data_IF_974479816372
#
_entry.id   IF_974479816372
#
_cell.length_a   1.000
_cell.length_b   1.000
_cell.length_c   1.000
_cell.angle_alpha   90.00
_cell.angle_beta   90.00
_cell.angle_gamma   90.00
#
_symmetry.space_group_name_H-M   'P 1'
#
loop_
_entity.id
_entity.type
_entity.pdbx_description
1 polymer ?
#
# COMPACT_ATOMS: atom_id res chain seq x y z
N UNK A 1 -5.65 1.32 -20.43
CA UNK A 1 -5.31 0.63 -19.37
C UNK A 1 -3.77 0.42 -19.64
N UNK A 2 -3.16 0.49 -20.83
CA UNK A 2 -2.01 0.13 -20.90
C UNK A 2 -0.72 0.73 -21.27
N UNK A 3 -0.60 2.35 -20.99
CA UNK A 3 0.22 2.84 -21.37
C UNK A 3 0.97 3.71 -19.85
N UNK A 4 0.74 3.12 -18.79
CA UNK A 4 0.82 3.23 -17.44
C UNK A 4 2.59 2.74 -16.85
N UNK A 5 3.24 1.98 -17.97
CA UNK A 5 4.14 1.19 -17.24
C UNK A 5 5.78 2.14 -16.84
N UNK A 6 5.63 2.41 -18.33
CA UNK A 6 7.31 3.47 -18.29
C UNK A 6 7.19 4.88 -18.11
N UNK A 7 5.73 5.32 -17.51
CA UNK A 7 5.43 6.42 -16.72
C UNK A 7 5.39 6.54 -15.15
N UNK A 8 5.04 5.33 -14.64
CA UNK A 8 5.17 5.44 -13.40
C UNK A 8 6.25 5.64 -12.60
N UNK A 9 7.32 5.42 -13.16
CA UNK A 9 8.84 6.00 -11.98
C UNK A 9 9.20 7.46 -11.78
N UNK A 10 8.93 8.33 -13.15
CA UNK A 10 9.06 9.60 -13.87
C UNK A 10 8.02 10.20 -12.61
N UNK A 11 6.87 9.65 -13.13
CA UNK A 11 5.39 10.01 -12.48
C UNK A 11 5.29 9.84 -10.81
N UNK A 12 6.63 9.78 -10.05
CA UNK A 12 6.66 9.81 -8.35
C UNK A 12 7.62 10.65 -7.78
N UNK A 13 8.73 10.48 -8.75
CA UNK A 13 10.00 11.59 -8.20
C UNK A 13 9.46 12.77 -8.10
N UNK A 14 8.61 13.14 -9.74
CA UNK A 14 8.15 14.93 -9.79
C UNK A 14 7.27 14.98 -8.71
N UNK A 15 6.42 13.84 -8.43
CA UNK A 15 4.93 14.54 -7.34
C UNK A 15 6.14 14.44 -5.50
N UNK A 16 7.26 14.20 -5.52
CA UNK A 16 7.33 14.02 -3.70
C UNK A 16 7.99 15.40 -3.96
N UNK A 17 9.41 16.16 -4.82
CA UNK A 17 10.13 16.92 -4.99
C UNK A 17 8.65 18.46 -5.37
N UNK A 18 7.86 18.19 -5.89
CA UNK A 18 6.74 19.53 -6.08
C UNK A 18 6.27 19.30 -4.61
N UNK A 19 5.78 18.30 -3.58
CA UNK A 19 5.21 18.53 -2.29
C UNK A 19 5.87 19.06 -1.44
N UNK A 20 7.40 18.63 -1.59
CA UNK A 20 8.43 18.91 -0.51
C UNK A 20 8.50 20.96 -0.65
N UNK A 21 8.31 21.06 -1.90
CA UNK A 21 8.33 22.33 -2.84
C UNK A 21 6.87 23.33 -2.36
N UNK A 22 5.86 22.74 -2.00
CA UNK A 22 4.70 22.79 -1.72
C UNK A 22 4.49 23.41 -0.05
N UNK A 23 5.26 22.54 0.76
CA UNK A 23 5.51 22.55 1.94
C UNK A 23 5.65 23.71 2.37
N UNK A 24 7.28 23.76 1.90
CA UNK A 24 7.90 24.86 2.25
C UNK A 24 8.02 26.31 1.96
N UNK A 25 6.84 26.21 0.73
CA UNK A 25 6.46 27.52 0.08
C UNK A 25 5.22 28.01 1.03
N UNK A 26 4.62 27.25 2.25
CA UNK A 26 3.20 27.11 1.87
C UNK A 26 3.10 27.31 4.12
N UNK A 27 2.16 28.11 4.41
CA UNK A 27 2.03 27.97 5.72
C UNK A 27 1.84 26.68 6.06
N UNK A 28 1.88 26.17 7.15
CA UNK A 28 0.88 24.39 7.36
C UNK A 28 -0.48 24.35 7.70
N UNK A 29 -0.79 25.73 7.99
CA UNK A 29 -2.43 26.21 8.36
C UNK A 29 -3.05 26.12 7.20
N UNK A 30 -2.48 26.66 5.89
CA UNK A 30 -3.39 26.77 4.87
C UNK A 30 -3.52 25.37 4.00
N UNK A 31 -2.12 24.74 3.89
CA UNK A 31 -2.29 22.87 3.85
C UNK A 31 -2.28 22.12 4.37
N UNK A 32 -2.71 22.10 5.70
CA UNK A 32 -3.02 20.76 6.49
C UNK A 32 -4.49 21.27 6.69
N UNK A 33 -5.13 20.13 6.90
CA UNK A 33 -6.70 20.08 8.15
C UNK A 33 -5.95 20.90 9.70
N UNK A 34 -7.22 21.44 9.75
CA UNK A 34 -7.61 21.66 11.29
C UNK A 34 -7.20 20.94 12.48
N UNK A 35 -7.62 19.12 12.28
CA UNK A 35 -7.12 18.55 13.26
C UNK A 35 -5.72 17.55 12.87
N UNK A 36 -5.47 17.54 11.44
CA UNK A 36 -4.05 17.31 11.62
C UNK A 36 -2.85 18.48 11.81
N UNK A 37 -3.24 19.75 11.29
CA UNK A 37 -2.05 20.52 12.08
C UNK A 37 -2.64 20.78 13.56
N UNK A 38 -3.37 20.44 14.39
CA UNK A 38 -3.56 20.60 15.97
C UNK A 38 -2.65 19.63 16.20
N UNK A 39 -2.95 17.73 15.61
CA UNK A 39 -1.90 16.85 16.50
C UNK A 39 -0.66 17.16 15.94
N UNK A 40 -0.10 17.54 15.23
CA UNK A 40 0.94 17.66 15.08
C UNK A 40 1.77 19.09 15.80
N UNK A 41 1.55 20.23 15.86
CA UNK A 41 1.17 20.86 16.65
C UNK A 41 1.93 20.62 18.55
N UNK A 42 0.81 19.70 18.65
CA UNK A 42 0.89 18.61 19.89
C UNK A 42 2.14 17.79 20.17
N UNK A 43 2.62 17.41 18.91
CA UNK A 43 3.25 16.45 18.99
C UNK A 43 4.94 17.16 19.34
N UNK A 44 4.90 18.70 18.33
CA UNK A 44 5.98 19.29 18.26
C UNK A 44 5.98 20.22 19.76
N UNK A 45 5.02 20.68 20.44
CA UNK A 45 5.03 20.94 21.82
C UNK A 45 5.24 20.10 22.33
N UNK A 46 5.20 18.86 22.82
CA UNK A 46 5.56 18.13 23.78
C UNK A 46 6.92 17.69 23.62
N UNK A 47 7.15 17.56 22.12
CA UNK A 47 9.17 17.00 21.76
C UNK A 47 9.60 18.20 22.48
N UNK A 48 9.43 19.41 22.36
CA UNK A 48 10.17 20.79 22.28
C UNK A 48 10.51 20.62 24.26
N UNK A 49 8.77 20.16 25.07
CA UNK A 49 8.94 20.02 26.27
C UNK A 49 9.65 18.97 27.26
N UNK A 50 9.64 17.86 25.81
CA UNK A 50 10.99 17.07 26.52
C UNK A 50 12.45 17.36 26.79
N UNK A 51 12.93 18.22 25.49
CA UNK A 51 14.27 18.62 25.08
C UNK A 51 14.52 19.44 26.40
N UNK A 52 13.94 20.52 26.81
CA UNK A 52 13.35 21.57 27.91
C UNK A 52 14.01 20.21 29.11
N UNK A 53 13.17 19.14 29.61
CA UNK A 53 13.44 18.69 30.72
C UNK A 53 14.67 17.67 30.53
N UNK A 54 15.36 17.51 29.77
CA UNK A 54 16.45 16.83 29.38
C UNK A 54 17.73 17.67 30.09
N UNK A 55 17.29 19.18 29.62
CA UNK A 55 18.81 20.40 29.73
C UNK A 55 18.74 20.28 31.58
N UNK A 56 17.15 20.69 31.69
CA UNK A 56 17.44 21.18 33.57
C UNK A 56 17.90 19.99 34.43
N UNK A 57 18.09 18.22 33.88
CA UNK A 57 19.38 17.58 34.78
C UNK A 57 20.46 17.55 34.26
N UNK A 58 21.10 18.41 33.85
CA UNK A 58 22.59 18.91 33.20
C UNK A 58 23.22 20.00 33.88
N UNK A 59 22.18 20.84 34.72
CA UNK A 59 22.97 22.00 35.71
C UNK A 59 21.98 22.19 37.08
N UNK A 60 22.11 21.03 37.61
CA UNK A 60 21.86 22.09 38.81
C UNK A 60 23.13 21.91 40.09
N UNK A 61 23.26 23.29 40.14
CA UNK A 61 23.71 24.43 41.54
C UNK A 61 23.94 25.91 40.78
N UNK A 62 22.46 27.06 41.22
CA UNK A 62 22.94 27.95 41.92
C UNK A 62 21.68 29.13 42.35
N UNK A 63 21.00 28.37 43.47
CA UNK A 63 20.08 29.81 44.32
C UNK A 63 19.91 31.07 43.58
N UNK A 64 19.00 31.68 43.90
CA UNK A 64 18.58 32.60 44.37
C UNK A 64 16.78 32.97 43.97
N UNK A 65 16.26 33.78 45.47
CA UNK A 65 14.97 33.61 45.15
C UNK A 65 14.31 35.24 44.84
N UNK A 66 13.08 35.19 43.99
CA UNK A 66 12.36 36.56 44.29
C UNK A 66 10.89 36.38 43.41
N UNK A 67 9.59 36.96 44.23
CA UNK A 67 8.11 36.19 43.23
C UNK A 67 7.25 37.84 43.15
N UNK A 68 6.04 37.41 42.70
CA UNK A 68 5.83 37.89 41.58
C UNK A 68 5.02 39.24 40.91
N UNK A 69 4.96 39.60 39.87
CA UNK A 69 4.04 40.43 39.41
C UNK A 69 2.93 40.20 38.11
N UNK A 70 2.05 40.03 38.81
CA UNK A 70 0.46 39.35 38.21
C UNK A 70 0.10 39.97 36.26
N UNK A 71 -0.06 39.42 35.68
CA UNK A 71 -0.60 39.74 34.36
C UNK A 71 -0.55 38.96 33.16
N UNK A 72 -1.74 37.51 33.85
CA UNK A 72 -1.92 36.69 32.76
C UNK A 72 -3.17 36.74 31.81
N UNK A 73 -2.60 37.61 30.97
CA UNK A 73 -3.60 37.83 29.78
C UNK A 73 -3.62 36.49 28.95
N UNK A 74 -4.82 35.27 28.84
CA UNK A 74 -4.24 34.23 28.12
C UNK A 74 -3.30 34.45 27.34
N UNK A 75 -2.49 33.79 26.87
CA UNK A 75 -1.33 34.05 25.95
C UNK A 75 -1.93 33.29 24.46
N UNK A 76 -2.41 34.43 23.73
CA UNK A 76 -2.32 33.48 22.35
C UNK A 76 -1.05 32.67 21.95
N UNK A 77 -1.13 31.81 22.15
CA UNK A 77 -0.19 30.66 21.81
C UNK A 77 0.07 31.20 20.28
N UNK A 78 0.99 31.99 20.16
CA UNK A 78 1.51 32.35 18.70
C UNK A 78 2.85 31.03 18.61
N UNK A 79 1.39 30.38 17.45
CA UNK A 79 2.82 29.62 17.31
C UNK A 79 3.95 29.73 16.29
N UNK A 80 5.03 29.68 17.11
CA UNK A 80 6.35 29.92 16.75
C UNK A 80 7.11 29.67 15.36
N UNK A 81 7.42 30.51 14.79
CA UNK A 81 8.22 30.15 12.98
C UNK A 81 9.17 29.01 13.52
N UNK A 82 9.50 28.81 14.72
CA UNK A 82 10.61 27.02 14.84
C UNK A 82 9.60 26.27 15.28
N UNK A 83 8.35 26.28 15.26
CA UNK A 83 6.98 25.08 15.35
C UNK A 83 6.67 25.27 13.82
N UNK A 84 6.28 26.19 13.46
CA UNK A 84 6.09 26.04 12.00
C UNK A 84 6.94 25.31 11.16
N UNK A 85 8.17 25.68 11.46
CA UNK A 85 9.28 24.52 10.06
C UNK A 85 9.21 23.46 11.02
N UNK A 86 9.31 23.21 12.29
CA UNK A 86 9.46 21.63 12.73
C UNK A 86 7.84 20.69 12.26
N UNK A 87 6.73 21.50 12.13
CA UNK A 87 5.63 20.87 11.56
C UNK A 87 5.71 20.66 10.15
N UNK A 88 6.64 21.82 9.36
CA UNK A 88 6.69 21.02 8.11
C UNK A 88 7.65 19.93 7.60
N UNK A 89 8.85 20.12 8.39
CA UNK A 89 9.77 18.67 8.67
C UNK A 89 8.94 17.36 8.67
N UNK A 90 8.06 17.57 9.97
CA UNK A 90 7.41 16.14 10.18
C UNK A 90 6.41 15.86 9.07
N UNK A 91 6.00 16.57 8.29
CA UNK A 91 4.92 16.99 7.04
C UNK A 91 5.61 15.99 5.61
N UNK A 92 6.58 16.46 5.39
CA UNK A 92 7.71 16.03 4.94
C UNK A 92 8.71 15.04 5.09
N UNK A 93 8.52 14.62 6.29
CA UNK A 93 9.26 13.60 6.66
C UNK A 93 8.27 12.04 6.51
N UNK A 94 7.09 12.50 7.10
CA UNK A 94 6.01 11.28 7.20
C UNK A 94 5.39 11.02 5.43
N UNK A 95 5.41 11.94 4.56
CA UNK A 95 5.49 11.86 3.05
C UNK A 95 6.49 10.83 2.81
N UNK A 96 7.45 11.29 3.08
CA UNK A 96 9.02 10.51 2.47
C UNK A 96 8.84 8.99 3.12
N UNK A 97 8.79 8.64 4.27
CA UNK A 97 8.62 7.27 4.46
C UNK A 97 7.26 6.37 3.55
N UNK A 98 5.69 7.37 3.22
CA UNK A 98 4.84 6.74 2.67
C UNK A 98 5.68 6.60 0.87
N UNK A 99 6.63 7.45 0.48
CA UNK A 99 6.93 7.54 -1.07
C UNK A 99 8.07 6.52 -0.45
N UNK A 100 9.10 6.07 0.16
CA UNK A 100 9.96 5.36 0.34
C UNK A 100 9.28 3.49 0.38
N UNK A 101 8.24 3.75 0.99
CA UNK A 101 7.85 2.23 1.16
C UNK A 101 6.54 1.95 -0.58
N UNK A 102 6.19 2.95 -0.76
CA UNK A 102 5.48 3.22 -2.09
C UNK A 102 6.64 2.34 -3.18
N UNK A 103 7.83 3.36 -3.21
CA UNK A 103 9.18 3.24 -4.17
C UNK A 103 9.81 1.61 -4.14
N UNK A 104 9.76 1.25 -3.02
CA UNK A 104 10.41 -0.22 -2.66
C UNK A 104 9.05 -1.15 -3.35
N UNK A 105 8.04 -1.36 -3.29
CA UNK A 105 7.09 -1.65 -3.76
C UNK A 105 6.85 -1.76 -5.28
N UNK A 106 6.81 -0.52 -5.96
CA UNK A 106 6.99 -0.45 -7.30
C UNK A 106 8.50 -1.32 -7.62
N UNK A 107 9.76 -0.84 -7.22
CA UNK A 107 11.09 -1.42 -8.08
C UNK A 107 10.70 -2.89 -7.58
N UNK A 108 10.27 -3.98 -7.11
CA UNK A 108 9.86 -4.78 -6.59
C UNK A 108 9.50 -5.30 -8.16
N UNK A 109 8.10 -5.11 -8.62
CA UNK A 109 7.70 -5.45 -9.53
C UNK A 109 8.00 -4.01 -11.20
N UNK A 110 8.35 -3.47 -11.00
CA UNK A 110 9.33 -2.98 -12.06
C UNK A 110 9.92 -4.12 -12.86
N UNK A 111 11.23 -5.02 -12.09
CA UNK A 111 11.79 -6.03 -12.77
C UNK A 111 10.71 -6.90 -13.38
N UNK A 112 9.53 -7.13 -13.36
CA UNK A 112 8.88 -7.96 -14.33
C UNK A 112 8.57 -7.30 -15.25
N UNK A 113 7.66 -5.69 -15.23
CA UNK A 113 7.30 -5.04 -15.34
C UNK A 113 8.12 -5.04 -17.06
N UNK A 114 8.99 -4.16 -16.67
CA UNK A 114 9.77 -4.01 -17.60
C UNK A 114 10.43 -5.06 -18.81
N UNK A 115 9.65 -6.44 -18.40
CA UNK A 115 10.02 -7.48 -19.29
C UNK A 115 9.29 -7.91 -20.05
N UNK A 116 7.96 -7.31 -19.74
CA UNK A 116 7.15 -7.59 -20.72
C UNK A 116 6.93 -6.99 -21.95
N UNK A 117 7.31 -7.45 -22.78
CA UNK A 117 7.25 -6.88 -24.46
C UNK A 117 5.90 -6.83 -25.18
N UNK A 118 4.39 -7.50 -25.02
CA UNK A 118 3.99 -7.93 -25.11
C UNK A 118 2.44 -8.43 -24.46
N UNK A 119 2.28 -7.18 -24.11
CA UNK A 119 0.90 -6.66 -23.27
C UNK A 119 -0.23 -7.01 -23.49
N UNK A 120 -0.58 -7.64 -24.90
CA UNK A 120 -2.02 -7.56 -25.67
C UNK A 120 -2.37 -9.17 -26.27
N UNK A 121 -2.82 -9.63 -26.63
CA UNK A 121 -3.39 -10.67 -27.11
C UNK A 121 -2.87 -10.94 -28.71
N UNK A 122 -2.43 -11.73 -29.07
CA UNK A 122 -1.69 -11.71 -30.39
C UNK A 122 -1.48 -13.42 -31.06
N UNK A 123 -2.00 -13.65 -32.36
CA UNK A 123 -2.06 -15.31 -32.35
C UNK A 123 -0.50 -15.94 -32.81
N UNK A 124 0.52 -15.35 -32.78
CA UNK A 124 1.68 -15.89 -32.20
C UNK A 124 2.01 -16.44 -31.37
N UNK A 125 2.01 -17.23 -30.88
CA UNK A 125 2.98 -17.87 -29.65
C UNK A 125 3.69 -16.67 -29.04
N UNK A 126 3.77 -16.69 -27.81
CA UNK A 126 4.36 -16.01 -26.62
C UNK A 126 5.76 -16.78 -26.64
N UNK A 127 6.99 -16.01 -26.96
CA UNK A 127 7.92 -16.13 -26.36
C UNK A 127 8.69 -16.71 -24.82
N UNK A 128 9.11 -18.18 -25.01
CA UNK A 128 9.32 -18.88 -23.66
C UNK A 128 9.42 -17.21 -22.32
N UNK A 129 10.82 -16.76 -22.66
CA UNK A 129 11.00 -16.03 -21.89
C UNK A 129 10.03 -14.77 -21.24
N UNK A 130 9.14 -14.97 -22.24
CA UNK A 130 7.79 -13.98 -21.90
C UNK A 130 7.15 -14.51 -20.67
N UNK A 131 6.84 -16.04 -21.04
CA UNK A 131 6.00 -17.17 -20.42
C UNK A 131 6.32 -17.22 -18.69
N UNK A 132 7.74 -17.37 -18.79
CA UNK A 132 8.89 -17.47 -17.59
C UNK A 132 8.67 -16.31 -16.48
N UNK A 133 8.57 -14.83 -17.56
CA UNK A 133 8.50 -13.78 -17.11
C UNK A 133 7.01 -13.74 -16.44
N UNK A 134 6.15 -14.11 -17.05
CA UNK A 134 5.01 -13.83 -16.29
C UNK A 134 4.56 -15.09 -15.10
N UNK A 135 4.78 -16.31 -15.36
CA UNK A 135 5.15 -16.92 -14.60
C UNK A 135 5.33 -17.15 -13.06
N UNK A 136 6.76 -15.95 -13.30
CA UNK A 136 7.30 -15.48 -12.34
C UNK A 136 7.09 -14.49 -10.99
N UNK A 137 6.29 -13.80 -12.18
CA UNK A 137 5.81 -12.78 -11.58
C UNK A 137 4.47 -12.79 -11.10
N UNK A 138 3.64 -14.04 -11.15
CA UNK A 138 2.13 -14.39 -10.89
C UNK A 138 3.12 -15.32 -9.33
N UNK A 139 3.80 -16.04 -9.35
CA UNK A 139 4.30 -16.56 -8.29
C UNK A 139 4.72 -15.65 -7.23
N UNK A 140 5.40 -14.54 -7.69
CA UNK A 140 5.85 -13.62 -6.76
C UNK A 140 4.75 -12.61 -5.74
N UNK A 141 3.58 -12.05 -6.60
CA UNK A 141 2.73 -11.43 -6.33
C UNK A 141 1.56 -12.77 -5.66
N UNK A 142 1.61 -13.76 -5.74
CA UNK A 142 1.09 -14.76 -4.58
C UNK A 142 1.33 -15.21 -4.07
N UNK A 143 3.15 -14.71 -3.69
CA UNK A 143 3.46 -14.84 -2.41
C UNK A 143 3.91 -13.68 -1.21
N UNK A 144 3.72 -12.69 -2.14
CA UNK A 144 3.61 -11.42 -0.73
C UNK A 144 2.04 -11.41 -0.57
N UNK A 145 1.55 -11.56 -1.34
CA UNK A 145 -0.68 -11.73 -0.88
C UNK A 145 -0.02 -12.67 0.56
N UNK A 146 0.39 -14.24 0.30
CA UNK A 146 0.42 -14.96 1.41
C UNK A 146 1.30 -14.88 2.39
N UNK A 147 2.52 -13.87 2.23
CA UNK A 147 2.59 -13.15 3.42
C UNK A 147 2.30 -12.34 4.15
N UNK A 148 0.92 -11.64 3.46
CA UNK A 148 0.63 -10.92 4.38
C UNK A 148 -0.38 -11.48 5.16
N UNK A 149 -1.07 -12.52 4.32
CA UNK A 149 -2.68 -13.08 5.12
C UNK A 149 -1.84 -13.68 6.13
N UNK A 150 -0.69 -14.19 6.41
CA UNK A 150 0.38 -14.64 7.07
C UNK A 150 0.33 -13.43 8.31
N UNK A 151 0.84 -12.69 8.02
CA UNK A 151 1.20 -11.64 9.10
C UNK A 151 0.11 -11.59 9.62
N UNK A 152 -1.03 -11.16 9.13
CA UNK A 152 -2.42 -10.58 9.82
C UNK A 152 -3.00 -11.78 10.48
N UNK A 153 -2.63 -13.51 9.91
CA UNK A 153 -3.37 -14.36 10.77
C UNK A 153 -2.37 -14.27 12.31
N UNK A 154 -1.02 -14.31 12.31
CA UNK A 154 -0.32 -14.26 13.03
C UNK A 154 -0.71 -13.11 14.37
N UNK A 155 -1.11 -12.27 14.12
CA UNK A 155 -1.71 -10.81 14.33
C UNK A 155 -2.55 -11.03 15.45
N UNK A 156 -3.86 -11.53 14.65
CA UNK A 156 -5.29 -11.65 15.05
C UNK A 156 -5.14 -12.50 16.09
N UNK A 157 -4.18 -13.86 16.07
CA UNK A 157 -4.07 -14.94 16.55
C UNK A 157 -3.05 -14.62 17.84
N UNK A 158 -2.31 -13.46 17.95
CA UNK A 158 -1.69 -13.19 19.18
C UNK A 158 -2.86 -12.30 19.66
N UNK A 159 -3.64 -11.28 19.58
CA UNK A 159 -4.63 -10.96 19.93
C UNK A 159 -6.57 -11.71 20.65
N UNK A 160 -6.06 -12.70 19.94
CA UNK A 160 -7.53 -12.85 20.40
C UNK A 160 -6.73 -14.92 20.01
N UNK A 161 -6.46 -15.32 21.17
CA UNK A 161 -5.90 -16.82 21.22
C UNK A 161 -6.84 -18.08 20.77
N UNK A 162 -7.96 -17.51 21.44
CA UNK A 162 -9.02 -18.30 22.00
C UNK A 162 -10.28 -18.57 20.91
N UNK A 163 -10.03 -18.02 19.37
CA UNK A 163 -10.86 -17.87 18.12
C UNK A 163 -10.44 -19.01 17.48
N UNK A 164 -11.73 -19.53 17.11
CA UNK A 164 -11.72 -21.27 16.02
C UNK A 164 -10.83 -20.64 15.20
N UNK A 165 -10.41 -21.77 14.17
CA UNK A 165 -9.30 -22.08 12.90
C UNK A 165 -10.53 -21.17 11.94
N UNK A 166 -11.51 -21.80 11.72
CA UNK A 166 -13.14 -21.00 10.79
C UNK A 166 -12.89 -19.62 11.08
N UNK A 167 -13.29 -19.27 12.62
CA UNK A 167 -13.16 -17.42 12.76
C UNK A 167 -12.02 -16.91 12.40
N UNK A 168 -10.89 -17.19 12.84
CA UNK A 168 -9.41 -16.35 12.58
C UNK A 168 -9.26 -16.54 11.17
N UNK A 169 -9.64 -17.59 9.95
CA UNK A 169 -9.69 -17.45 8.96
C UNK A 169 -10.59 -16.38 7.99
N UNK A 170 -11.96 -16.47 8.54
CA UNK A 170 -12.39 -15.51 8.09
C UNK A 170 -12.83 -13.93 8.41
N UNK A 171 -11.67 -13.65 9.47
CA UNK A 171 -11.25 -12.35 10.46
C UNK A 171 -10.03 -11.88 9.00
N UNK A 172 -9.14 -13.01 9.13
CA UNK A 172 -7.88 -12.99 8.45
C UNK A 172 -8.25 -12.54 6.54
N UNK A 173 -9.04 -13.20 6.13
CA UNK A 173 -9.82 -13.06 4.72
C UNK A 173 -10.45 -11.43 4.89
N UNK A 174 -11.09 -11.42 5.93
CA UNK A 174 -11.57 -9.83 6.00
C UNK A 174 -10.87 -8.36 6.12
N UNK A 175 -9.72 -8.35 6.86
CA UNK A 175 -8.94 -7.76 6.59
C UNK A 175 -8.40 -7.09 5.44
N UNK A 176 -8.82 -5.81 5.55
CA UNK A 176 -8.39 -4.56 4.20
C UNK A 176 -6.96 -4.84 3.86
N UNK A 177 -5.31 -5.04 4.20
CA UNK A 177 -4.72 -5.62 4.08
C UNK A 177 -4.57 -6.62 2.85
N UNK A 178 -5.32 -7.44 3.36
CA UNK A 178 -5.72 -9.10 2.75
C UNK A 178 -6.08 -8.93 1.82
N UNK A 179 -7.59 -7.79 1.90
CA UNK A 179 -8.25 -7.97 0.72
C UNK A 179 -7.46 -7.08 -0.47
N UNK A 180 -6.78 -6.32 -0.15
CA UNK A 180 -6.31 -5.55 -1.34
C UNK A 180 -5.26 -6.09 -1.69
N UNK A 181 -4.45 -6.81 -0.76
CA UNK A 181 -3.22 -8.23 -1.69
C UNK A 181 -3.92 -8.86 -2.91
N UNK A 182 -4.80 -9.70 -2.49
CA UNK A 182 -5.40 -10.87 -2.91
C UNK A 182 -6.03 -9.66 -4.57
N UNK A 183 -6.63 -8.59 -4.11
CA UNK A 183 -7.11 -7.85 -5.26
C UNK A 183 -5.81 -7.75 -6.21
N UNK A 184 -4.75 -7.42 -5.82
CA UNK A 184 -3.80 -6.81 -6.65
C UNK A 184 -3.06 -8.58 -7.58
N UNK A 185 -3.68 -9.32 -6.91
CA UNK A 185 -3.16 -11.10 -7.40
C UNK A 185 -4.03 -11.25 -8.70
N UNK A 186 -4.80 -10.80 -8.11
CA UNK A 186 -6.48 -11.18 -9.51
C UNK A 186 -6.31 -10.42 -10.35
N UNK A 187 -5.89 -8.87 -10.36
CA UNK A 187 -5.79 -7.67 -11.38
C UNK A 187 -4.72 -8.43 -12.04
N UNK A 188 -3.51 -8.91 -11.44
CA UNK A 188 -2.23 -9.60 -12.23
C UNK A 188 -2.38 -10.93 -13.29
N UNK A 189 -3.12 -11.58 -12.70
CA UNK A 189 -4.08 -12.56 -13.54
C UNK A 189 -4.56 -12.39 -14.69
N UNK A 190 -5.77 -11.32 -14.28
CA UNK A 190 -6.60 -11.15 -15.46
C UNK A 190 -5.90 -10.28 -16.67
N UNK A 191 -4.73 -9.73 -16.28
CA UNK A 191 -3.91 -8.76 -17.37
C UNK A 191 -2.95 -9.85 -18.32
N UNK A 192 -2.51 -11.16 -17.05
CA UNK A 192 -1.70 -12.21 -18.23
C UNK A 192 -2.52 -13.15 -18.79
N UNK A 193 -3.62 -13.32 -18.47
CA UNK A 193 -4.77 -13.95 -19.17
C UNK A 193 -4.83 -13.53 -20.51
N UNK A 194 -5.26 -11.65 -20.46
CA UNK A 194 -5.02 -10.96 -22.13
C UNK A 194 -4.11 -11.39 -23.00
N UNK A 195 -2.75 -11.39 -22.40
CA UNK A 195 -1.56 -11.60 -23.23
C UNK A 195 -1.35 -13.20 -23.71
N UNK A 196 -1.80 -14.58 -22.86
CA UNK A 196 -1.43 -15.37 -22.35
C UNK A 196 -2.77 -16.60 -22.60
N UNK A 197 -3.97 -15.62 -23.38
CA UNK A 197 -5.41 -16.37 -23.56
C UNK A 197 -5.08 -17.82 -24.29
N UNK A 198 -3.99 -18.29 -25.26
CA UNK A 198 -4.03 -19.60 -25.68
C UNK A 198 -3.26 -20.39 -25.04
N UNK A 199 -3.06 -19.86 -23.41
CA UNK A 199 -2.06 -20.73 -22.48
C UNK A 199 -2.66 -21.54 -21.41
N UNK A 200 -3.02 -22.90 -21.64
CA UNK A 200 -4.25 -23.19 -20.54
C UNK A 200 -4.20 -23.59 -19.17
N UNK A 201 -2.71 -23.39 -19.26
CA UNK A 201 -2.39 -23.85 -17.25
C UNK A 201 -1.80 -22.36 -16.87
N UNK A 202 -2.56 -21.70 -17.39
CA UNK A 202 -2.16 -20.35 -16.55
C UNK A 202 -3.77 -19.90 -16.47
N UNK A 203 -4.94 -20.33 -17.42
CA UNK A 203 -6.18 -20.46 -16.61
C UNK A 203 -6.53 -21.25 -15.28
N UNK A 204 -6.09 -23.04 -15.16
CA UNK A 204 -6.16 -23.62 -14.36
C UNK A 204 -5.66 -23.07 -13.39
N UNK A 205 -4.28 -22.36 -13.14
CA UNK A 205 -3.67 -21.66 -12.24
C UNK A 205 -4.44 -20.40 -11.41
N UNK A 206 -5.28 -19.91 -12.14
CA UNK A 206 -5.97 -18.97 -11.95
C UNK A 206 -7.30 -19.51 -11.53
N UNK A 207 -7.79 -20.13 -11.78
CA UNK A 207 -8.76 -21.08 -11.26
C UNK A 207 -8.75 -21.25 -9.85
N UNK A 208 -7.52 -22.27 -9.74
CA UNK A 208 -6.97 -23.02 -8.40
C UNK A 208 -6.98 -21.47 -7.57
N UNK A 209 -6.03 -20.56 -7.69
CA UNK A 209 -6.08 -19.34 -6.98
C UNK A 209 -7.71 -18.77 -6.59
N UNK A 210 -8.72 -19.15 -7.28
CA UNK A 210 -9.42 -18.25 -7.02
C UNK A 210 -10.58 -18.70 -5.62
N UNK A 211 -10.75 -20.38 -6.66
CA UNK A 211 -11.14 -21.31 -5.64
C UNK A 211 -11.05 -20.95 -4.03
N UNK A 212 -9.71 -20.85 -3.36
CA UNK A 212 -9.39 -20.49 -2.37
C UNK A 212 -9.80 -18.94 -1.53
N UNK A 213 -10.52 -18.71 -2.60
CA UNK A 213 -11.23 -17.36 -2.12
C UNK A 213 -12.89 -16.78 -2.05
N UNK A 214 -13.37 -17.32 -1.05
CA UNK A 214 -14.59 -16.76 -1.17
C UNK A 214 -15.62 -16.46 -1.48
N UNK A 215 -16.05 -17.44 -2.23
CA UNK A 215 -17.45 -16.86 -3.07
C UNK A 215 -17.98 -18.67 -3.39
N UNK A 216 -19.15 -18.94 -2.75
CA UNK A 216 -19.59 -20.47 -3.19
C UNK A 216 -20.19 -20.16 -4.85
N UNK A 217 -19.68 -19.97 -5.35
CA UNK A 217 -19.98 -20.05 -6.84
C UNK A 217 -18.91 -20.68 -7.52
N UNK A 218 -18.38 -21.60 -8.81
CA UNK A 218 -17.45 -21.46 -9.02
C UNK A 218 -17.71 -20.97 -10.28
N UNK A 219 -16.44 -20.09 -10.22
CA UNK A 219 -16.14 -19.28 -11.53
C UNK A 219 -15.59 -19.58 -12.65
N UNK A 220 -15.23 -21.38 -12.54
CA UNK A 220 -15.25 -22.22 -13.53
C UNK A 220 -16.57 -22.23 -14.51
N UNK A 221 -17.33 -21.73 -14.11
CA UNK A 221 -18.58 -21.26 -14.97
C UNK A 221 -18.61 -20.28 -16.17
N UNK A 222 -17.96 -19.17 -15.27
CA UNK A 222 -18.08 -17.61 -15.84
C UNK A 222 -17.08 -17.51 -17.04
N UNK A 223 -15.55 -18.29 -16.26
CA UNK A 223 -14.46 -17.74 -16.84
C UNK A 223 -14.09 -18.64 -18.18
N UNK A 224 -14.77 -20.30 -18.11
CA UNK A 224 -14.87 -20.90 -19.33
C UNK A 224 -16.45 -20.54 -20.18
N UNK A 225 -17.26 -19.39 -19.85
CA UNK A 225 -18.22 -19.53 -20.52
C UNK A 225 -17.33 -18.60 -21.92
N UNK A 226 -16.47 -17.21 -21.04
CA UNK A 226 -16.13 -16.63 -21.98
C UNK A 226 -15.27 -16.75 -22.74
N UNK A 227 -14.22 -18.15 -22.42
CA UNK A 227 -13.09 -18.02 -23.38
C UNK A 227 -14.04 -19.09 -24.54
N UNK A 228 -14.88 -20.31 -24.40
CA UNK A 228 -15.65 -20.86 -25.21
C UNK A 228 -16.32 -20.70 -26.22
N UNK A 229 -17.01 -19.13 -25.99
CA UNK A 229 -17.33 -18.54 -26.70
C UNK A 229 -16.86 -17.64 -28.09
N UNK A 230 -15.39 -17.28 -27.69
CA UNK A 230 -13.98 -16.96 -28.58
C UNK A 230 -14.04 -17.98 -29.54
N UNK A 231 -13.82 -19.44 -29.07
CA UNK A 231 -13.25 -20.35 -29.64
C UNK A 231 -14.41 -20.98 -30.76
N UNK A 232 -15.62 -21.62 -30.65
CA UNK A 232 -16.68 -21.51 -31.95
C UNK A 232 -16.61 -23.12 -31.69
N UNK A 233 -16.40 -23.69 -30.47
CA UNK A 233 -16.68 -25.02 -30.02
C UNK A 233 -17.99 -25.64 -29.45
N UNK A 234 -19.07 -25.39 -29.94
CA UNK A 234 -19.99 -26.06 -29.05
C UNK A 234 -20.59 -27.46 -29.12
N UNK A 235 -19.85 -27.80 -27.57
CA UNK A 235 -19.99 -28.75 -27.17
C UNK A 235 -20.97 -28.42 -25.68
N UNK A 236 -22.35 -29.22 -26.01
CA UNK A 236 -23.31 -29.17 -25.32
C UNK A 236 -22.55 -30.13 -24.51
N UNK A 237 -22.70 -30.27 -22.89
CA UNK A 237 -22.92 -30.81 -21.99
C UNK A 237 -24.63 -30.77 -22.00
N UNK A 238 -24.57 -32.11 -22.89
CA UNK A 238 -26.26 -32.65 -22.71
C UNK A 238 -25.95 -33.17 -21.17
N UNK A 239 -26.67 -33.26 -20.18
CA UNK A 239 -27.21 -34.11 -19.45
C UNK A 239 -27.62 -35.35 -19.40
N UNK A 240 -26.86 -36.75 -18.80
CA UNK A 240 -27.25 -37.55 -17.94
C UNK A 240 -26.41 -38.00 -16.80
#
# INVERSE_FOLDING_TARGET
MLLRSVACIAQLLVPLFSFNKLVEENRPEDILSRSEFARLHAQVSLAAAKALSFEERASDIVDDLEPPIVGVTKPVVEITDAARTAIRQLVIESREQLYQATYTQIMKRWYFEEKIRRPYFHVKPLEEVQLTNWADYLSFEEAEAAAIESSVREELKAEQPDLSDSELTAKVLSSDSVILARRRVKVLYERCLVACALYEHIWIRYARYTEVSVYPKPLIHVVFSSVYVCSGVDVWMTSQ
#
